data_IF_281956747120
#
_entry.id   IF_281956747120
#
_cell.length_a   1.000
_cell.length_b   1.000
_cell.length_c   1.000
_cell.angle_alpha   90.00
_cell.angle_beta   90.00
_cell.angle_gamma   90.00
#
_symmetry.space_group_name_H-M   'P 1'
#
loop_
_entity.id
_entity.type
_entity.pdbx_description
1 polymer ?
#
# COMPACT_ATOMS: atom_id res chain seq x y z
N UNK A 1 11.13 7.86 3.46
CA UNK A 1 12.56 8.23 4.42
C UNK A 1 13.69 6.89 4.04
N UNK A 2 14.42 6.57 3.93
CA UNK A 2 15.74 5.74 4.15
C UNK A 2 16.27 5.67 5.25
N UNK A 3 16.14 4.92 6.03
CA UNK A 3 17.44 4.07 7.24
C UNK A 3 18.20 3.39 6.68
N UNK A 4 19.32 3.47 7.20
CA UNK A 4 20.39 2.54 6.89
C UNK A 4 20.98 1.92 8.44
N UNK A 5 21.22 0.72 8.57
CA UNK A 5 21.90 0.54 10.14
C UNK A 5 23.03 -0.83 9.37
N UNK A 6 24.24 0.50 9.53
CA UNK A 6 25.30 -0.56 9.17
C UNK A 6 26.48 -1.14 10.73
N UNK A 7 26.29 -2.39 10.69
CA UNK A 7 26.79 -3.04 12.04
C UNK A 7 27.87 -2.45 12.07
N UNK A 8 28.74 -2.32 12.77
CA UNK A 8 30.25 -2.55 13.75
C UNK A 8 31.20 -3.43 12.97
N UNK A 9 32.31 -3.41 12.92
CA UNK A 9 32.97 -4.55 12.28
C UNK A 9 34.02 -4.66 13.40
N UNK A 10 34.62 -6.36 13.77
CA UNK A 10 35.90 -5.82 14.73
C UNK A 10 37.02 -6.37 13.98
N UNK A 11 38.01 -5.76 13.99
CA UNK A 11 39.30 -5.84 13.07
C UNK A 11 40.05 -6.84 14.08
N UNK A 12 39.93 -7.65 15.05
CA UNK A 12 40.53 -8.29 16.26
C UNK A 12 40.40 -9.79 15.37
N UNK A 13 39.67 -9.84 14.91
CA UNK A 13 38.67 -11.34 14.41
C UNK A 13 39.57 -11.08 13.18
N UNK A 14 39.95 -12.15 12.48
CA UNK A 14 39.93 -12.90 10.86
C UNK A 14 38.90 -13.17 10.44
N UNK A 15 38.90 -11.68 9.40
CA UNK A 15 37.73 -11.77 8.83
C UNK A 15 37.22 -13.00 7.40
N UNK A 16 38.08 -14.33 7.71
CA UNK A 16 37.50 -15.43 7.04
C UNK A 16 36.37 -15.66 6.72
N UNK A 17 35.45 -15.87 5.66
CA UNK A 17 33.91 -16.37 5.45
C UNK A 17 33.53 -15.72 6.46
N UNK A 18 33.27 -14.17 6.19
CA UNK A 18 31.85 -13.51 6.99
C UNK A 18 31.05 -13.05 6.28
N UNK A 19 29.56 -13.33 6.79
CA UNK A 19 28.51 -12.51 5.82
C UNK A 19 28.09 -11.19 7.12
N UNK A 20 28.24 -10.36 6.19
CA UNK A 20 28.03 -8.89 6.52
C UNK A 20 25.86 -8.63 6.41
N UNK A 21 25.32 -8.23 7.05
CA UNK A 21 23.87 -8.20 7.00
C UNK A 21 23.62 -6.85 6.93
N UNK A 22 23.21 -6.07 6.52
CA UNK A 22 22.72 -4.79 6.41
C UNK A 22 20.92 -4.18 6.33
N UNK A 23 20.91 -3.88 7.10
CA UNK A 23 19.30 -3.52 7.56
C UNK A 23 19.31 -2.32 6.24
N UNK A 24 18.14 -2.12 5.65
CA UNK A 24 17.92 -0.76 5.01
C UNK A 24 16.38 -0.79 5.38
N UNK A 25 15.88 0.20 6.00
CA UNK A 25 14.35 0.49 6.27
C UNK A 25 13.72 1.24 5.45
N UNK A 26 12.68 1.23 4.71
CA UNK A 26 12.17 2.11 3.82
C UNK A 26 10.27 2.42 4.22
N UNK A 27 10.67 3.65 4.57
CA UNK A 27 9.29 3.98 5.32
C UNK A 27 8.37 5.30 4.33
N UNK A 28 7.17 4.98 4.19
CA UNK A 28 6.19 5.95 3.50
C UNK A 28 6.78 6.95 4.16
N UNK A 29 6.43 8.69 3.47
CA UNK A 29 6.29 9.54 4.30
C UNK A 29 5.51 10.47 3.88
N UNK A 30 4.80 11.20 4.06
CA UNK A 30 3.34 11.91 3.98
C UNK A 30 3.64 13.48 4.32
N UNK A 31 3.50 14.64 3.58
CA UNK A 31 3.57 15.72 3.84
C UNK A 31 2.06 16.09 3.99
N UNK A 32 1.46 16.74 5.49
CA UNK A 32 -0.27 16.86 4.83
C UNK A 32 -0.38 18.30 5.55
N UNK A 33 -0.86 19.24 4.43
CA UNK A 33 -0.75 20.75 4.68
C UNK A 33 -2.34 20.48 5.65
N UNK A 34 -2.42 21.84 5.96
CA UNK A 34 -3.10 22.20 7.33
C UNK A 34 -4.41 22.64 6.09
N UNK A 35 -5.91 22.47 5.97
CA UNK A 35 -7.08 22.79 5.63
C UNK A 35 -7.90 21.90 4.64
N UNK A 36 -7.00 20.87 4.45
CA UNK A 36 -7.24 19.61 3.87
C UNK A 36 -9.22 19.28 4.60
N UNK A 37 -9.72 19.17 3.39
CA UNK A 37 -11.28 18.33 3.78
C UNK A 37 -10.97 16.84 3.94
N UNK A 38 -11.90 16.17 4.97
CA UNK A 38 -12.25 15.10 5.41
C UNK A 38 -11.57 14.57 6.40
N UNK A 39 -10.94 13.14 6.63
CA UNK A 39 -10.28 12.55 7.69
C UNK A 39 -9.62 11.39 7.26
N UNK A 40 -7.94 11.27 7.20
CA UNK A 40 -7.04 10.60 6.74
C UNK A 40 -7.38 9.17 7.19
N UNK A 41 -8.03 8.86 8.10
CA UNK A 41 -8.58 7.29 8.43
C UNK A 41 -9.57 7.39 8.06
N UNK A 42 -10.51 7.99 7.40
CA UNK A 42 -12.03 7.79 6.39
C UNK A 42 -11.54 7.19 4.99
N UNK A 43 -10.69 7.75 4.35
CA UNK A 43 -9.57 7.95 3.35
C UNK A 43 -10.46 6.32 2.32
N UNK A 44 -10.23 5.57 3.19
CA UNK A 44 -10.03 4.26 1.86
C UNK A 44 -11.65 3.78 1.88
N UNK A 45 -12.39 3.99 2.65
CA UNK A 45 -14.36 3.98 2.33
C UNK A 45 -14.55 4.79 0.85
N UNK A 46 -14.00 5.93 0.90
CA UNK A 46 -14.19 6.73 -0.64
C UNK A 46 -13.72 6.16 -1.95
N UNK A 47 -12.74 5.23 -1.88
CA UNK A 47 -12.21 4.55 -3.06
C UNK A 47 -13.15 3.98 -4.10
N UNK A 48 -13.50 4.53 -5.05
CA UNK A 48 -14.04 3.83 -6.20
C UNK A 48 -13.67 2.78 -7.30
N UNK A 49 -14.00 1.83 -7.67
CA UNK A 49 -13.50 0.71 -8.87
C UNK A 49 -14.50 0.66 -9.45
N UNK A 50 -13.57 0.38 -10.85
CA UNK A 50 -13.98 0.53 -12.05
C UNK A 50 -13.18 -0.66 -13.05
N UNK A 51 -14.06 -1.69 -13.70
CA UNK A 51 -13.07 -2.61 -14.36
C UNK A 51 -13.33 -1.85 -15.73
N UNK A 52 -11.76 -2.15 -16.92
CA UNK A 52 -12.20 -2.56 -18.34
C UNK A 52 -11.76 -3.91 -18.86
N UNK A 53 -12.48 -4.74 -19.40
CA UNK A 53 -11.89 -5.88 -19.52
C UNK A 53 -11.08 -6.74 -18.27
N UNK A 54 -10.06 -6.85 -18.35
CA UNK A 54 -8.89 -7.26 -17.16
C UNK A 54 -8.38 -6.40 -16.40
N UNK A 55 -8.44 -5.57 -16.36
CA UNK A 55 -8.07 -4.33 -15.90
C UNK A 55 -8.98 -3.87 -14.74
N UNK A 56 -8.86 -3.56 -13.32
CA UNK A 56 -9.24 -2.77 -12.07
C UNK A 56 -8.61 -1.60 -12.31
N UNK A 57 -9.56 -0.72 -11.99
CA UNK A 57 -9.18 0.77 -12.07
C UNK A 57 -9.80 1.06 -10.57
N UNK A 58 -8.92 1.46 -9.15
CA UNK A 58 -8.90 2.09 -8.11
C UNK A 58 -8.49 3.61 -7.97
N UNK A 59 -9.54 4.32 -8.31
CA UNK A 59 -9.80 5.54 -7.72
C UNK A 59 -10.43 6.38 -6.64
N UNK A 60 -9.25 7.31 -5.85
CA UNK A 60 -9.04 7.59 -4.78
C UNK A 60 -9.82 9.73 -5.04
N UNK A 61 -10.80 9.76 -4.64
CA UNK A 61 -11.22 11.07 -4.71
C UNK A 61 -10.58 12.27 -3.64
N UNK A 62 -10.12 11.45 -2.73
CA UNK A 62 -9.99 12.38 -1.73
C UNK A 62 -8.23 12.93 -1.40
N UNK A 63 -8.12 13.66 -0.75
CA UNK A 63 -6.86 14.24 -0.83
C UNK A 63 -5.26 13.55 0.24
N UNK A 64 -5.67 12.24 0.69
CA UNK A 64 -5.42 11.35 1.44
C UNK A 64 -4.73 10.25 0.45
N UNK A 65 -3.45 9.99 0.57
CA UNK A 65 -2.48 9.01 0.11
C UNK A 65 -3.27 7.23 0.70
N UNK A 66 -3.70 6.22 0.13
CA UNK A 66 -4.71 5.58 0.55
C UNK A 66 -3.10 3.92 0.54
N UNK A 67 -2.70 3.89 1.93
CA UNK A 67 -2.09 2.46 1.01
C UNK A 67 -2.63 1.44 1.75
N UNK A 68 -2.84 0.30 0.68
CA UNK A 68 -3.47 -0.73 0.21
C UNK A 68 -2.51 -1.69 1.69
N UNK A 69 -2.87 -2.41 2.24
CA UNK A 69 -2.82 -3.35 2.80
C UNK A 69 -2.96 -4.62 2.51
N UNK A 70 -4.70 -5.05 1.80
CA UNK A 70 -4.72 -6.31 1.10
C UNK A 70 -5.32 -5.52 -0.18
N UNK A 71 -5.27 -6.23 -1.62
CA UNK A 71 -6.50 -6.19 -2.16
C UNK A 71 -6.63 -7.25 -3.29
N UNK A 72 -8.26 -7.55 -2.90
CA UNK A 72 -8.49 -8.77 -3.74
C UNK A 72 -9.44 -8.98 -4.72
N UNK A 73 -9.78 -9.57 -5.70
CA UNK A 73 -10.99 -9.81 -6.56
C UNK A 73 -11.23 -11.47 -6.68
N UNK A 74 -12.48 -11.47 -6.28
CA UNK A 74 -13.34 -12.65 -5.17
C UNK A 74 -12.55 -13.76 -4.65
N UNK A 75 -11.88 -12.84 -3.85
CA UNK A 75 -10.45 -13.65 -2.81
C UNK A 75 -9.43 -13.76 -2.72
N UNK A 76 -9.07 -13.67 -4.37
CA UNK A 76 -7.93 -13.69 -5.03
C UNK A 76 -6.89 -12.67 -4.78
N UNK A 77 -5.53 -12.58 -4.15
CA UNK A 77 -4.84 -11.20 -4.32
C UNK A 77 -4.07 -10.53 -5.34
N UNK A 78 -4.22 -9.42 -5.27
CA UNK A 78 -3.56 -8.86 -6.12
C UNK A 78 -2.55 -8.10 -5.78
N UNK A 79 -1.15 -8.77 -5.61
CA UNK A 79 -0.38 -8.37 -4.83
C UNK A 79 0.47 -7.38 -5.46
N UNK A 80 0.43 -6.37 -6.85
CA UNK A 80 1.37 -5.27 -6.75
C UNK A 80 0.38 -4.51 -6.23
N UNK A 81 -0.48 -4.38 -5.38
CA UNK A 81 -1.09 -3.36 -4.82
C UNK A 81 -0.58 -2.73 -3.65
N UNK A 82 -0.35 -1.19 -3.96
CA UNK A 82 0.79 -0.45 -3.23
C UNK A 82 -0.02 0.43 -2.54
N UNK A 83 -0.21 1.23 -2.99
CA UNK A 83 -0.86 2.81 -2.82
C UNK A 83 -1.82 3.51 -3.99
N UNK A 84 -2.82 4.47 -3.50
CA UNK A 84 -3.66 4.99 -4.27
C UNK A 84 -3.45 6.57 -3.69
N UNK A 85 -3.00 7.37 -4.87
CA UNK A 85 -2.44 8.58 -4.43
C UNK A 85 -3.58 9.50 -4.71
N UNK A 86 -3.58 10.58 -3.94
CA UNK A 86 -4.87 11.53 -3.64
C UNK A 86 -5.35 12.10 -4.81
N UNK A 87 -6.56 12.45 -5.31
CA UNK A 87 -7.51 13.07 -6.39
C UNK A 87 -6.58 12.10 -7.36
N UNK A 88 -6.58 10.45 -7.78
CA UNK A 88 -5.93 10.06 -8.59
C UNK A 88 -6.52 8.37 -8.72
N UNK A 89 -5.54 7.81 -9.29
CA UNK A 89 -5.93 6.59 -9.66
C UNK A 89 -4.78 5.54 -9.86
N UNK A 90 -5.27 4.29 -9.80
CA UNK A 90 -4.09 3.56 -9.88
C UNK A 90 -4.94 2.12 -10.83
N UNK A 91 -4.11 1.46 -11.54
CA UNK A 91 -4.70 0.23 -12.29
C UNK A 91 -4.25 -1.33 -12.16
N UNK A 92 -4.78 -2.18 -11.87
CA UNK A 92 -4.22 -3.65 -11.89
C UNK A 92 -4.70 -4.60 -12.40
N UNK A 93 -3.91 -5.65 -13.00
CA UNK A 93 -4.44 -6.91 -13.59
C UNK A 93 -4.99 -8.18 -12.72
N UNK A 94 -6.70 -8.04 -13.43
CA UNK A 94 -7.50 -8.84 -12.37
C UNK A 94 -7.11 -9.97 -12.46
N UNK A 95 -6.90 -11.32 -11.78
CA UNK A 95 -6.70 -12.48 -11.20
C UNK A 95 -7.44 -13.59 -12.62
N UNK A 96 -8.82 -12.86 -12.59
CA UNK A 96 -10.16 -13.15 -13.25
C UNK A 96 -10.89 -11.91 -14.00
N UNK A 97 -11.20 -12.85 -15.15
CA UNK A 97 -12.21 -12.21 -16.40
C UNK A 97 -13.35 -11.98 -15.74
N UNK A 98 -13.78 -12.75 -14.85
CA UNK A 98 -14.80 -12.71 -14.16
C UNK A 98 -15.11 -12.23 -13.11
N UNK A 99 -14.38 -11.68 -12.84
CA UNK A 99 -13.88 -11.05 -10.90
C UNK A 99 -15.25 -10.14 -11.15
N UNK A 100 -16.44 -11.01 -9.46
CA UNK A 100 -17.41 -10.03 -9.47
C UNK A 100 -17.49 -9.19 -7.85
N UNK A 101 -16.81 -8.94 -7.22
CA UNK A 101 -16.03 -8.49 -5.91
C UNK A 101 -14.76 -8.36 -5.90
N UNK A 102 -14.75 -6.88 -5.51
CA UNK A 102 -12.87 -6.62 -5.44
C UNK A 102 -13.27 -6.10 -3.39
N UNK A 103 -12.77 -6.43 -2.79
CA UNK A 103 -12.21 -6.15 -1.47
C UNK A 103 -11.22 -5.59 -1.03
N UNK A 104 -10.57 -4.77 -0.11
CA UNK A 104 -9.62 -4.47 0.38
C UNK A 104 -9.64 -4.06 1.76
N UNK A 105 -8.20 -3.90 2.13
CA UNK A 105 -7.99 -2.86 3.79
C UNK A 105 -7.55 -2.30 3.42
N UNK A 106 -6.78 -1.33 3.99
CA UNK A 106 -6.15 -0.20 4.18
C UNK A 106 -5.18 -0.16 5.26
N UNK A 107 -4.06 0.27 5.63
CA UNK A 107 -2.98 0.84 6.42
C UNK A 107 -3.71 2.39 6.95
N UNK A 108 -3.32 2.36 8.10
CA UNK A 108 -4.00 3.80 9.13
C UNK A 108 -2.66 4.64 9.35
N UNK A 109 -2.63 5.79 9.94
CA UNK A 109 -1.80 6.96 10.07
C UNK A 109 -0.61 6.05 11.67
N UNK A 110 -1.68 5.33 11.91
CA UNK A 110 -0.71 5.07 13.25
C UNK A 110 -0.50 3.64 13.05
N UNK A 111 -0.29 2.61 11.52
CA UNK A 111 0.39 1.57 11.65
C UNK A 111 -0.64 0.03 11.66
N UNK A 112 -1.80 0.93 12.21
CA UNK A 112 -3.06 -0.03 12.24
C UNK A 112 -3.91 -0.26 10.88
N UNK A 113 -4.22 -1.93 10.78
CA UNK A 113 -4.97 -2.37 9.45
C UNK A 113 -6.79 -1.76 9.61
N UNK A 114 -7.45 -1.27 8.80
CA UNK A 114 -8.53 -0.78 9.03
C UNK A 114 -9.64 -2.65 8.69
N UNK A 115 -10.92 -2.32 8.93
CA UNK A 115 -11.83 -2.86 8.76
C UNK A 115 -11.83 -3.19 6.67
N UNK A 116 -12.50 -4.35 6.40
CA UNK A 116 -12.44 -4.58 5.15
C UNK A 116 -13.25 -4.10 4.48
N UNK A 117 -13.57 -3.24 3.55
CA UNK A 117 -14.44 -3.02 2.63
C UNK A 117 -14.41 -3.79 1.67
N UNK A 118 -15.41 -3.84 1.02
CA UNK A 118 -16.08 -4.68 -0.26
C UNK A 118 -16.91 -3.96 -1.36
N UNK A 119 -16.47 -4.21 -2.66
CA UNK A 119 -17.55 -3.25 -3.75
C UNK A 119 -18.15 -4.50 -4.72
N UNK A 120 -18.63 -4.11 -5.27
CA UNK A 120 -19.27 -4.98 -6.57
C UNK A 120 -18.71 -4.10 -7.83
N UNK A 121 -17.97 -5.06 -8.75
CA UNK A 121 -17.52 -4.34 -9.70
C UNK A 121 -18.51 -4.07 -11.23
#
# INVERSE_FOLDING_TARGET
LNVKSIPATDDSVPHNNVLQVVVKSRLKLFYRPAGLEGQPETAYHHLSIARSGNRLTVSNPTPYYVTLFTLKADGQEIKEADMVPPKGSVSFTLPSATASTVTWQAIIDYGGVSQTESRKL
#
